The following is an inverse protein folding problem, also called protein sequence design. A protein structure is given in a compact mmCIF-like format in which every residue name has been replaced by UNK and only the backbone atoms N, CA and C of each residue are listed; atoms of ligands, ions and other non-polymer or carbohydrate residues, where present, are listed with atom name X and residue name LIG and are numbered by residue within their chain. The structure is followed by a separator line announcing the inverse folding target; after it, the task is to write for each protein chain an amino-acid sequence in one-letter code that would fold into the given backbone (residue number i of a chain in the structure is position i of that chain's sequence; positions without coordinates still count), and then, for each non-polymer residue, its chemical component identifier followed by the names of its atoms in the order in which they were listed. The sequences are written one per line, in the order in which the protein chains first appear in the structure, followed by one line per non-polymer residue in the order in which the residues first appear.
data_IF_818412237354
#
_entry.id   IF_818412237354
#
_cell.length_a   1.000
_cell.length_b   1.000
_cell.length_c   1.000
_cell.angle_alpha   90.00
_cell.angle_beta   90.00
_cell.angle_gamma   90.00
#
_symmetry.space_group_name_H-M   'P 1'
#
loop_
_entity.id
_entity.type
_entity.pdbx_description
1 polymer ?
#
# COMPACT_ATOMS: atom_id res chain seq x y z
N UNK A 1 3.76 -9.51 31.47
CA UNK A 1 4.16 -8.95 30.17
C UNK A 1 5.49 -9.20 29.80
N UNK A 2 5.56 -9.82 28.48
CA UNK A 2 7.02 -10.47 28.42
C UNK A 2 7.69 -8.99 27.51
N UNK A 3 9.36 -9.37 27.76
CA UNK A 3 10.69 -8.64 27.47
C UNK A 3 10.59 -8.39 26.18
N UNK A 4 9.76 -9.50 25.39
CA UNK A 4 9.75 -9.48 24.38
C UNK A 4 9.20 -8.59 23.39
N UNK A 5 7.93 -8.24 23.90
CA UNK A 5 6.83 -7.43 23.31
C UNK A 5 7.29 -6.01 23.65
N UNK A 6 8.10 -5.73 24.74
CA UNK A 6 8.78 -4.02 25.29
C UNK A 6 9.65 -3.85 24.01
N UNK A 7 10.71 -4.95 23.58
CA UNK A 7 11.94 -5.14 22.74
C UNK A 7 10.77 -4.96 20.97
N UNK A 8 9.77 -5.22 20.74
CA UNK A 8 9.48 -5.14 19.32
C UNK A 8 8.75 -3.25 19.64
N UNK A 9 8.38 -2.85 20.63
CA UNK A 9 8.12 -1.75 20.72
C UNK A 9 8.63 -0.55 20.65
N UNK A 10 9.85 -0.72 21.23
CA UNK A 10 11.28 -0.09 21.13
C UNK A 10 12.24 -0.05 19.58
N UNK A 11 11.73 -1.01 18.45
CA UNK A 11 12.40 -0.63 16.99
C UNK A 11 11.63 0.31 16.32
N UNK A 12 12.57 1.59 16.27
CA UNK A 12 12.02 2.41 15.13
C UNK A 12 11.47 1.45 13.62
N UNK A 13 10.37 1.99 13.26
CA UNK A 13 9.66 1.46 12.28
C UNK A 13 10.31 1.71 11.19
N UNK A 14 11.17 2.50 11.03
CA UNK A 14 12.03 3.32 9.73
C UNK A 14 12.82 1.95 9.94
N UNK A 15 13.34 1.50 7.83
CA UNK A 15 14.16 0.78 7.63
C UNK A 15 15.12 1.51 7.31
N UNK A 16 16.65 1.18 8.32
CA UNK A 16 17.65 1.15 8.03
C UNK A 16 18.12 1.55 6.94
N UNK A 17 19.50 2.10 6.99
CA UNK A 17 20.57 2.39 5.45
C UNK A 17 21.06 0.95 5.50
N UNK A 18 21.66 0.20 5.98
CA UNK A 18 22.05 -1.59 5.97
C UNK A 18 20.94 -2.44 5.90
N UNK A 19 20.03 -2.11 6.29
CA UNK A 19 18.45 -3.32 5.89
C UNK A 19 18.55 -2.74 4.67
N UNK A 20 18.51 -1.79 4.06
CA UNK A 20 18.20 -1.11 2.50
C UNK A 20 19.01 -1.73 1.28
N UNK A 21 20.12 -1.91 1.94
CA UNK A 21 21.22 -2.31 1.31
C UNK A 21 21.16 -3.56 1.25
N UNK A 22 20.74 -4.76 1.79
CA UNK A 22 20.28 -6.03 1.81
C UNK A 22 19.31 -6.52 0.56
N UNK A 23 18.97 -5.36 0.10
CA UNK A 23 17.69 -5.84 -0.89
C UNK A 23 18.05 -5.37 -2.14
N UNK A 24 18.62 -4.57 -2.68
CA UNK A 24 19.39 -3.54 -3.86
C UNK A 24 17.88 -2.84 -4.15
N UNK A 25 18.27 -2.20 -5.28
CA UNK A 25 17.51 -1.51 -6.25
C UNK A 25 16.14 -1.96 -6.01
N UNK A 26 15.26 -1.26 -5.55
CA UNK A 26 13.55 -1.74 -5.79
C UNK A 26 12.98 -1.39 -7.28
N UNK A 27 12.35 -1.95 -8.03
CA UNK A 27 11.72 -1.87 -8.62
C UNK A 27 11.08 0.00 -9.08
N UNK A 28 11.42 0.80 -9.92
CA UNK A 28 10.74 1.74 -10.46
C UNK A 28 9.14 1.51 -10.90
N UNK A 29 8.58 2.35 -10.69
CA UNK A 29 7.54 2.44 -11.06
C UNK A 29 7.29 2.92 -12.32
N UNK A 30 5.91 1.99 -12.88
CA UNK A 30 5.55 1.63 -14.07
C UNK A 30 4.26 3.00 -14.38
N UNK A 31 3.58 2.80 -15.44
CA UNK A 31 2.66 3.18 -16.16
C UNK A 31 1.54 2.56 -15.72
N UNK A 32 0.47 2.80 -15.12
CA UNK A 32 -0.43 1.30 -15.21
C UNK A 32 -1.62 1.30 -16.58
N UNK A 33 -1.93 0.56 -16.43
CA UNK A 33 -2.79 0.24 -17.68
C UNK A 33 -4.39 0.24 -17.19
N UNK A 34 -5.39 -0.03 -18.54
CA UNK A 34 -7.02 -0.02 -18.09
C UNK A 34 -6.87 -1.30 -17.36
N UNK A 35 -6.50 -2.45 -18.11
CA UNK A 35 -6.77 -3.89 -17.37
C UNK A 35 -6.60 -3.88 -16.34
N UNK A 36 -5.22 -3.60 -15.70
CA UNK A 36 -5.32 -3.14 -14.18
C UNK A 36 -5.86 -2.06 -13.59
N UNK A 37 -6.57 -1.44 -13.79
CA UNK A 37 -7.29 -0.10 -13.31
C UNK A 37 -8.69 -0.58 -13.04
N UNK A 38 -9.08 -1.55 -14.12
CA UNK A 38 -10.46 -2.42 -14.32
C UNK A 38 -10.46 -3.72 -13.13
N UNK A 39 -8.96 -4.37 -12.81
CA UNK A 39 -8.86 -5.78 -11.81
C UNK A 39 -9.05 -4.73 -10.85
N UNK A 40 -8.12 -3.72 -10.43
CA UNK A 40 -8.09 -2.93 -9.08
C UNK A 40 -9.73 -2.57 -8.56
N UNK A 41 -10.67 -2.13 -9.54
CA UNK A 41 -11.81 -1.77 -8.97
C UNK A 41 -12.81 -2.83 -8.98
N UNK A 42 -12.60 -3.98 -9.71
CA UNK A 42 -13.10 -5.40 -9.61
C UNK A 42 -13.39 -6.01 -8.15
N UNK A 43 -12.04 -6.11 -7.38
CA UNK A 43 -11.55 -6.52 -6.18
C UNK A 43 -12.55 -5.61 -5.31
N UNK A 44 -12.68 -4.24 -5.39
CA UNK A 44 -13.04 -3.47 -4.38
C UNK A 44 -14.95 -3.58 -4.30
N UNK A 45 -15.63 -4.06 -5.73
CA UNK A 45 -16.68 -3.97 -6.33
C UNK A 45 -17.28 -5.32 -6.22
N UNK A 46 -16.66 -6.66 -5.50
CA UNK A 46 -17.22 -8.07 -5.73
C UNK A 46 -18.44 -7.86 -4.69
N UNK A 47 -19.46 -8.74 -5.52
CA UNK A 47 -20.82 -8.35 -4.65
C UNK A 47 -21.29 -8.76 -3.23
N UNK A 48 -20.24 -9.19 -2.62
CA UNK A 48 -20.01 -9.37 -1.10
C UNK A 48 -19.15 -8.00 -0.43
N UNK A 49 -18.56 -7.45 -1.29
CA UNK A 49 -18.30 -6.10 -0.84
C UNK A 49 -19.00 -5.14 -0.58
N UNK A 50 -18.63 -4.02 1.05
CA UNK A 50 -19.39 -3.45 1.09
C UNK A 50 -18.75 -1.96 1.28
N UNK A 51 -17.31 -2.11 -0.03
CA UNK A 51 -16.59 -1.23 -0.11
C UNK A 51 -17.18 0.59 -0.20
N UNK A 52 -18.01 1.50 -0.12
CA UNK A 52 -18.05 2.97 -0.25
C UNK A 52 -17.13 3.59 -0.29
N UNK A 53 -16.51 3.91 0.90
CA UNK A 53 -15.23 4.68 0.65
C UNK A 53 -13.82 4.58 0.94
N UNK A 54 -13.04 5.04 0.26
CA UNK A 54 -11.57 4.52 0.15
C UNK A 54 -10.58 5.43 0.54
N UNK A 55 -9.39 5.66 0.91
CA UNK A 55 -8.08 6.33 0.92
C UNK A 55 -7.30 6.36 -0.19
N UNK A 56 -6.84 6.95 -0.38
CA UNK A 56 -5.25 6.43 -1.62
C UNK A 56 -4.19 6.90 -1.28
N UNK A 57 -3.43 6.36 -1.32
CA UNK A 57 -2.10 6.60 -1.28
C UNK A 57 -1.13 6.46 -2.43
N UNK A 58 0.10 7.78 -2.38
CA UNK A 58 0.83 7.37 -3.62
C UNK A 58 2.39 7.97 -3.65
N UNK A 59 2.88 7.18 -3.99
CA UNK A 59 4.40 8.34 -4.38
C UNK A 59 4.36 9.41 -5.16
N UNK A 60 5.14 10.04 -4.93
CA UNK A 60 5.27 11.66 -5.74
C UNK A 60 5.30 11.67 -7.21
N UNK A 61 6.32 10.33 -7.62
CA UNK A 61 6.20 9.79 -9.21
C UNK A 61 5.19 10.24 -9.97
N UNK A 62 5.20 10.56 -11.43
CA UNK A 62 3.91 10.83 -12.38
C UNK A 62 3.62 9.81 -12.84
N UNK A 63 4.25 8.80 -12.71
CA UNK A 63 3.38 7.15 -12.89
C UNK A 63 2.06 7.02 -11.82
N UNK A 64 2.73 7.30 -10.45
CA UNK A 64 1.80 7.16 -9.11
C UNK A 64 0.47 7.57 -9.20
N UNK A 65 1.19 9.02 -9.41
CA UNK A 65 0.47 10.10 -9.18
C UNK A 65 -1.03 9.56 -10.11
N UNK A 66 -0.56 9.52 -11.78
CA UNK A 66 -1.44 9.05 -12.60
C UNK A 66 -2.48 7.98 -12.19
N UNK A 67 -1.58 7.33 -11.74
CA UNK A 67 -2.51 5.78 -11.25
C UNK A 67 -3.67 6.28 -10.11
N UNK A 68 -3.00 6.76 -9.49
CA UNK A 68 -4.05 7.33 -8.49
C UNK A 68 -4.94 8.50 -8.66
N UNK A 69 -5.26 9.23 -9.71
CA UNK A 69 -6.02 9.81 -10.14
C UNK A 69 -6.80 9.19 -11.17
N UNK A 70 -6.21 8.50 -12.04
CA UNK A 70 -7.27 7.27 -12.58
C UNK A 70 -8.17 6.54 -12.10
N UNK A 71 -7.93 6.11 -10.46
CA UNK A 71 -8.12 5.24 -9.68
C UNK A 71 -9.70 6.10 -8.88
N UNK A 72 -8.85 7.08 -8.76
CA UNK A 72 -10.08 8.24 -8.16
C UNK A 72 -11.22 8.64 -9.10
N UNK A 73 -10.63 8.53 -10.16
CA UNK A 73 -12.00 9.12 -11.47
C UNK A 73 -12.72 8.18 -11.49
N UNK A 74 -12.57 6.74 -12.07
CA UNK A 74 -13.46 5.35 -11.85
C UNK A 74 -14.11 5.20 -10.72
N UNK A 75 -13.15 5.45 -9.88
CA UNK A 75 -14.00 5.27 -8.24
C UNK A 75 -15.58 5.90 -8.20
N UNK A 76 -15.15 7.45 -8.26
CA UNK A 76 -16.22 8.52 -8.08
C UNK A 76 -17.28 8.22 -8.88
N UNK A 77 -16.86 7.98 -10.51
CA UNK A 77 -17.52 7.78 -11.61
C UNK A 77 -18.68 6.83 -10.58
N UNK A 78 -18.72 5.54 -10.35
CA UNK A 78 -19.04 4.78 -9.67
C UNK A 78 -20.19 4.89 -8.40
N UNK A 79 -20.41 6.49 -7.93
CA UNK A 79 -21.01 6.97 -6.97
C UNK A 79 -20.29 6.51 -5.63
N UNK A 80 -18.85 6.43 -5.50
CA UNK A 80 -18.26 5.75 -4.32
C UNK A 80 -17.37 7.55 -3.60
N UNK A 81 -17.08 7.25 -3.31
CA UNK A 81 -16.21 8.60 -2.31
C UNK A 81 -14.51 8.04 -2.10
N UNK A 82 -13.81 8.96 -2.41
CA UNK A 82 -12.30 8.88 -2.37
C UNK A 82 -12.44 10.07 -0.81
N UNK A 83 -12.05 9.58 0.41
CA UNK A 83 -11.66 10.43 1.56
C UNK A 83 -10.77 10.94 1.85
N UNK A 84 -9.92 10.41 1.12
CA UNK A 84 -8.52 11.34 1.33
C UNK A 84 -7.50 10.66 0.04
N UNK A 85 -6.91 11.83 -0.44
CA UNK A 85 -5.61 11.23 -1.61
C UNK A 85 -4.52 11.53 -0.89
N UNK A 86 -3.13 11.05 -0.47
CA UNK A 86 -2.42 11.35 0.43
C UNK A 86 -0.85 10.98 -0.50
N UNK A 87 -0.25 11.92 -0.55
CA UNK A 87 1.04 11.84 -1.32
C UNK A 87 2.07 11.79 0.03
N UNK A 88 3.39 11.07 -0.48
CA UNK A 88 4.74 11.32 0.14
C UNK A 88 6.19 10.82 -1.08
N UNK A 89 6.81 11.62 -0.52
CA UNK A 89 8.33 11.20 -1.26
C UNK A 89 8.99 10.25 -0.75
N UNK A 90 10.02 9.57 -1.60
CA UNK A 90 10.25 8.13 -1.69
C UNK A 90 11.38 7.86 -0.40
N UNK A 91 12.36 9.57 0.23
CA UNK A 91 12.27 9.70 1.11
C UNK A 91 12.05 10.95 2.09
N UNK A 92 11.65 10.43 3.17
CA UNK A 92 10.89 11.27 3.90
C UNK A 92 11.67 11.21 5.80
N UNK A 93 12.05 12.16 6.18
CA UNK A 93 12.37 12.47 7.37
C UNK A 93 11.10 11.80 9.02
N UNK A 94 10.21 11.62 8.20
CA UNK A 94 8.58 11.37 8.67
C UNK A 94 8.02 10.49 7.74
N UNK A 95 7.25 9.31 8.36
CA UNK A 95 6.43 9.04 7.99
C UNK A 95 5.05 8.83 9.00
N UNK A 96 4.96 9.69 9.70
CA UNK A 96 3.73 9.26 10.94
C UNK A 96 2.20 10.67 10.14
N UNK A 97 2.86 11.59 9.89
CA UNK A 97 1.85 12.19 8.90
C UNK A 97 1.26 11.92 7.85
N UNK A 98 1.56 11.34 7.07
CA UNK A 98 1.15 10.39 5.61
C UNK A 98 -0.03 9.06 6.31
N UNK A 99 0.55 8.53 7.23
CA UNK A 99 -0.10 7.46 7.80
C UNK A 99 -1.50 7.43 8.44
N UNK A 100 -1.19 8.73 9.47
CA UNK A 100 -2.74 9.34 9.69
C UNK A 100 -3.40 9.96 9.18
N UNK A 101 -2.84 10.77 7.96
CA UNK A 101 -4.00 11.66 6.82
C UNK A 101 -4.90 10.21 6.07
N UNK A 102 -3.90 8.94 6.23
CA UNK A 102 -4.70 7.92 5.41
C UNK A 102 -5.71 7.01 6.15
N UNK A 103 -5.62 7.16 7.23
CA UNK A 103 -6.40 6.24 8.54
C UNK A 103 -7.19 7.44 9.37
N UNK A 104 -7.30 8.47 9.26
CA UNK A 104 -7.94 9.49 10.33
C UNK A 104 -9.64 9.51 9.90
N UNK A 105 -9.96 9.41 8.95
CA UNK A 105 -11.41 9.42 8.22
C UNK A 105 -11.87 8.02 8.40
N UNK A 106 -10.98 6.98 8.44
CA UNK A 106 -11.57 5.72 8.63
C UNK A 106 -12.03 5.16 7.82
N UNK A 107 -11.53 4.93 6.46
CA UNK A 107 -11.90 4.50 5.35
C UNK A 107 -12.20 2.88 4.90
N UNK A 108 -13.18 2.51 3.95
CA UNK A 108 -13.48 0.99 4.34
C UNK A 108 -12.33 0.67 3.67
N UNK A 109 -11.51 0.69 2.92
CA UNK A 109 -10.34 0.51 2.16
C UNK A 109 -9.29 1.58 2.12
N UNK A 110 -8.32 0.96 1.27
CA UNK A 110 -6.86 1.52 1.04
C UNK A 110 -6.50 1.35 -0.35
N UNK A 111 -5.98 2.01 -1.27
CA UNK A 111 -5.77 1.90 -2.66
C UNK A 111 -4.21 2.81 -2.95
N UNK A 112 -3.69 1.63 -3.02
CA UNK A 112 -1.84 2.23 -3.06
C UNK A 112 -1.07 2.16 -4.45
N UNK A 113 -0.55 3.09 -4.70
CA UNK A 113 0.07 3.19 -6.30
C UNK A 113 1.21 4.11 -5.83
N UNK A 114 1.89 3.21 -5.53
CA UNK A 114 3.66 3.45 -5.17
C UNK A 114 4.77 2.90 -5.45
N UNK A 115 5.69 3.38 -5.61
CA UNK A 115 7.05 2.71 -5.77
C UNK A 115 7.21 1.95 -4.50
N UNK A 116 8.10 0.61 -4.15
CA UNK A 116 8.24 -0.18 -3.56
C UNK A 116 9.05 0.39 -2.11
N UNK A 117 10.08 0.74 -2.11
CA UNK A 117 10.40 1.83 -1.23
C UNK A 117 9.81 2.71 -0.05
N UNK A 118 9.22 3.77 -1.13
CA UNK A 118 8.21 4.59 -0.08
C UNK A 118 7.21 3.53 0.52
N UNK A 119 6.55 3.05 -0.09
CA UNK A 119 5.72 2.05 0.26
C UNK A 119 6.00 1.21 1.20
N UNK A 120 7.04 0.48 1.47
CA UNK A 120 7.86 -0.27 2.34
C UNK A 120 7.88 0.34 3.77
N UNK A 121 8.47 1.71 3.55
CA UNK A 121 8.79 2.72 5.05
C UNK A 121 7.15 3.60 5.49
N UNK A 122 6.34 3.33 4.72
CA UNK A 122 4.76 3.96 5.33
C UNK A 122 3.81 2.98 5.67
N UNK A 123 4.21 1.50 5.32
CA UNK A 123 3.16 0.42 6.05
C UNK A 123 4.03 -0.32 6.99
N UNK A 124 5.52 0.02 7.29
CA UNK A 124 5.79 -0.28 8.72
C UNK A 124 5.51 0.44 10.00
N UNK A 125 5.12 2.35 9.15
CA UNK A 125 4.75 2.87 10.00
C UNK A 125 2.94 2.84 10.34
N UNK A 126 2.32 2.60 9.62
CA UNK A 126 1.14 2.32 9.47
C UNK A 126 0.61 1.18 10.73
N UNK A 127 1.25 0.10 9.97
CA UNK A 127 1.19 -0.88 11.25
C UNK A 127 1.49 -0.62 12.62
N UNK A 128 2.41 0.11 12.72
CA UNK A 128 2.89 0.76 13.88
C UNK A 128 2.51 1.60 14.92
N UNK A 129 1.29 2.64 13.93
CA UNK A 129 0.81 3.66 14.38
C UNK A 129 -0.47 3.85 14.47
N UNK A 130 -1.08 3.08 13.62
CA UNK A 130 -2.20 3.19 12.97
C UNK A 130 -3.47 2.46 13.39
N UNK A 131 -4.59 2.44 13.31
CA UNK A 131 -5.58 0.90 12.70
C UNK A 131 -5.72 0.17 11.36
N UNK A 132 -4.82 0.47 10.94
CA UNK A 132 -4.28 0.04 8.75
C UNK A 132 -4.32 -1.36 9.26
N UNK A 133 -5.20 -1.61 7.99
CA UNK A 133 -5.76 -3.16 8.03
C UNK A 133 -5.00 -3.31 6.42
N UNK A 134 -3.77 -3.82 6.41
CA UNK A 134 -3.42 -4.46 5.04
C UNK A 134 -4.48 -5.88 4.48
N UNK A 135 -4.91 -6.48 5.10
CA UNK A 135 -6.39 -6.93 4.31
C UNK A 135 -7.34 -6.04 3.73
N UNK A 136 -7.47 -4.79 3.95
CA UNK A 136 -8.22 -4.13 3.03
C UNK A 136 -7.49 -3.41 2.69
N UNK A 137 -6.12 -3.57 2.44
CA UNK A 137 -5.38 -2.54 1.41
C UNK A 137 -5.27 -3.43 0.26
N UNK A 138 -5.67 -2.59 -0.98
CA UNK A 138 -5.57 -3.13 -2.72
C UNK A 138 -4.30 -2.06 -3.20
N UNK A 139 -3.48 -3.00 -4.30
CA UNK A 139 -2.16 -1.89 -5.04
C UNK A 139 -2.43 -2.31 -6.31
N UNK A 140 -1.51 -1.07 -6.70
CA UNK A 140 -1.09 -1.03 -8.35
C UNK A 140 0.26 -2.37 -8.84
N UNK A 141 0.70 -2.67 -9.44
CA UNK A 141 1.29 -3.87 -9.92
C UNK A 141 3.03 -3.43 -9.38
N UNK A 142 2.89 -2.39 -9.78
CA UNK A 142 4.42 -1.53 -9.13
C UNK A 142 5.02 -2.18 -7.53
N UNK A 143 3.66 -2.51 -7.05
CA UNK A 143 3.85 -2.76 -5.58
C UNK A 143 3.82 -4.81 -5.62
N UNK A 144 4.05 -5.25 -6.76
CA UNK A 144 4.16 -6.78 -6.72
C UNK A 144 5.17 -7.23 -6.92
N UNK A 145 6.43 -6.49 -5.57
CA UNK A 145 7.83 -6.70 -5.41
C UNK A 145 7.60 -8.15 -4.05
N UNK A 146 8.56 -9.65 -4.65
CA UNK A 146 8.85 -10.32 -3.81
C UNK A 146 9.53 -10.01 -2.66
N UNK A 147 10.70 -8.88 -2.95
CA UNK A 147 11.00 -8.38 -1.78
C UNK A 147 10.87 -7.24 -0.89
N UNK A 148 8.95 -7.23 -1.13
CA UNK A 148 8.46 -6.05 -0.11
C UNK A 148 7.82 -6.79 1.01
N UNK A 149 7.45 -8.13 1.25
CA UNK A 149 7.19 -8.31 2.28
C UNK A 149 8.20 -8.61 3.44
N UNK A 150 9.69 -9.23 2.52
CA UNK A 150 10.68 -9.76 3.41
C UNK A 150 11.15 -8.06 4.28
N UNK A 151 11.17 -6.75 3.39
CA UNK A 151 11.36 -5.63 3.64
C UNK A 151 10.27 -5.03 4.47
N UNK A 152 9.50 -5.26 4.65
CA UNK A 152 8.33 -4.45 5.78
C UNK A 152 8.33 -5.40 6.92
N UNK A 153 8.78 -6.58 7.13
CA UNK A 153 8.84 -7.31 8.39
C UNK A 153 7.54 -8.41 7.63
N UNK A 154 7.81 -9.08 8.92
CA UNK A 154 6.53 -10.33 9.03
C UNK A 154 5.39 -9.85 9.24
N UNK A 155 4.50 -10.32 8.45
CA UNK A 155 3.08 -9.92 8.38
C UNK A 155 2.61 -8.83 8.23
N UNK A 156 3.39 -7.77 7.99
CA UNK A 156 3.13 -6.31 8.07
C UNK A 156 2.08 -6.18 6.87
N UNK A 157 2.49 -7.28 6.00
CA UNK A 157 1.85 -7.14 4.26
C UNK A 157 0.77 -8.20 4.42
N UNK A 158 0.35 -8.85 5.09
CA UNK A 158 -0.24 -10.20 4.70
C UNK A 158 -1.58 -9.84 4.80
N UNK A 159 -2.46 -10.14 3.51
CA UNK A 159 -3.89 -9.91 2.85
C UNK A 159 -3.87 -9.05 2.04
N UNK A 160 -2.66 -7.88 2.06
CA UNK A 160 -2.87 -7.27 0.90
C UNK A 160 -3.24 -7.86 -0.54
N UNK A 161 -3.93 -7.24 -1.39
CA UNK A 161 -3.97 -7.61 -2.46
C UNK A 161 -3.77 -6.73 -3.76
N UNK A 162 -3.72 -6.74 -5.03
CA UNK A 162 -3.64 -6.09 -6.18
C UNK A 162 -3.45 -6.60 -7.57
N UNK A 163 -3.42 -6.15 -8.35
CA UNK A 163 -3.66 -6.03 -10.20
C UNK A 163 -2.62 -6.03 -10.54
N UNK A 164 -2.06 -7.17 -11.57
CA UNK A 164 -1.02 -7.37 -12.45
C UNK A 164 -1.32 -6.29 -13.43
N UNK A 165 -0.34 -5.67 -14.70
CA UNK A 165 -0.76 -4.88 -15.77
C UNK A 165 -1.39 -5.15 -16.97
N UNK A 166 -1.68 -6.95 -16.68
CA UNK A 166 -2.25 -7.65 -17.60
C UNK A 166 -4.11 -8.16 -16.47
N UNK A 167 -4.06 -7.23 -15.45
CA UNK A 167 -5.15 -7.62 -15.02
C UNK A 167 -5.40 -8.79 -14.26
N UNK A 168 -4.57 -9.79 -14.06
CA UNK A 168 -4.73 -10.53 -13.35
C UNK A 168 -4.36 -10.19 -11.66
N UNK A 169 -4.84 -10.72 -10.54
CA UNK A 169 -4.77 -10.83 -9.16
C UNK A 169 -3.56 -11.28 -8.74
N UNK A 170 -3.27 -10.33 -7.74
CA UNK A 170 -2.13 -11.16 -6.74
C UNK A 170 -2.28 -10.74 -5.47
N UNK A 171 -1.89 -11.80 -4.21
CA UNK A 171 -2.20 -11.36 -3.17
C UNK A 171 -0.71 -11.36 -2.01
N UNK A 172 -0.55 -10.66 -1.04
CA UNK A 172 0.65 -11.59 -0.36
C UNK A 172 0.01 -12.17 0.92
N UNK A 173 0.69 -13.52 0.83
CA UNK A 173 0.34 -14.25 2.43
C UNK A 173 1.45 -14.48 2.86
N UNK A 174 1.63 -14.04 4.67
CA UNK A 174 3.24 -13.86 5.15
C UNK A 174 4.67 -13.31 4.37
N UNK A 175 4.99 -14.01 3.96
CA UNK A 175 6.67 -13.38 3.19
C UNK A 175 6.38 -13.53 1.78
N UNK A 176 5.13 -14.14 1.32
CA UNK A 176 4.87 -14.20 -0.11
C UNK A 176 4.14 -13.56 -1.33
N UNK A 177 4.52 -12.97 -1.99
CA UNK A 177 3.64 -12.79 -3.38
C UNK A 177 3.09 -13.56 -3.99
N UNK A 178 1.67 -14.09 -4.20
CA UNK A 178 1.06 -15.00 -4.84
C UNK A 178 0.47 -14.55 -5.89
N UNK A 179 0.10 -15.25 -7.02
CA UNK A 179 -0.97 -15.01 -8.31
C UNK A 179 -1.79 -16.24 -8.28
#
# INVERSE_FOLDING_TARGET
MSIRAERERSRSPLIGAAELAEFGDLSATTPHTEAELAALIGLLTVAKSRIETVAIGHSRDADSLTAAEAFAAAWEARGKKVLASVDWPEAAASWLRPARRLTVEAPDAWVMAAAPLGFAQLARRLRHSTDWDPARTFAFASLRDSRLPALTGPDTLHGLRGATADGAVWHVRHRWVMS
#
